data_IF_009752098953
#
_entry.id   IF_009752098953
#
_cell.length_a   1.000
_cell.length_b   1.000
_cell.length_c   1.000
_cell.angle_alpha   90.00
_cell.angle_beta   90.00
_cell.angle_gamma   90.00
#
_symmetry.space_group_name_H-M   'P 1'
#
loop_
_entity.id
_entity.type
_entity.pdbx_description
1 polymer ?
#
# COMPACT_ATOMS: atom_id res chain seq x y z
N UNK A 1 28.24 -9.61 -23.93
CA UNK A 1 27.05 -10.55 -24.46
C UNK A 1 26.33 -10.48 -22.83
N UNK A 2 25.46 -9.68 -22.55
CA UNK A 2 25.00 -9.35 -21.28
C UNK A 2 23.57 -10.23 -21.05
N UNK A 3 23.79 -11.97 -20.27
CA UNK A 3 22.59 -12.18 -20.19
C UNK A 3 21.54 -11.93 -19.28
N UNK A 4 20.53 -11.64 -19.89
CA UNK A 4 19.06 -10.84 -18.87
C UNK A 4 18.96 -12.10 -18.11
N UNK A 5 19.62 -11.54 -16.82
CA UNK A 5 19.40 -12.02 -15.78
C UNK A 5 17.65 -11.35 -15.20
N UNK A 6 16.99 -12.14 -15.45
CA UNK A 6 15.66 -11.59 -15.10
C UNK A 6 16.05 -10.91 -13.82
N UNK A 7 15.00 -9.45 -14.18
CA UNK A 7 15.19 -8.01 -13.17
C UNK A 7 15.13 -8.71 -11.75
N UNK A 8 15.59 -8.31 -10.69
CA UNK A 8 15.49 -8.44 -9.54
C UNK A 8 14.21 -8.14 -9.07
N UNK A 9 13.31 -6.91 -9.65
CA UNK A 9 12.34 -6.18 -9.61
C UNK A 9 11.34 -7.11 -9.98
N UNK A 10 11.57 -8.01 -10.87
CA UNK A 10 9.95 -9.18 -11.16
C UNK A 10 9.97 -9.79 -10.66
N UNK A 11 10.65 -10.36 -9.38
CA UNK A 11 10.37 -11.56 -8.44
C UNK A 11 9.70 -11.08 -7.60
N UNK A 12 9.03 -12.06 -7.66
CA UNK A 12 7.72 -11.99 -6.75
C UNK A 12 8.73 -11.38 -5.10
N UNK A 13 7.73 -11.30 -3.93
CA UNK A 13 7.97 -10.75 -3.11
C UNK A 13 8.97 -11.60 -1.68
N UNK A 14 8.35 -12.89 -1.53
CA UNK A 14 9.62 -13.71 -1.06
C UNK A 14 10.65 -14.23 -1.78
N UNK A 15 11.04 -14.32 -3.39
CA UNK A 15 12.40 -13.98 -3.55
C UNK A 15 13.02 -13.32 -4.11
N UNK A 16 12.77 -11.95 -3.59
CA UNK A 16 13.48 -10.61 -3.56
C UNK A 16 14.14 -11.07 -2.56
N UNK A 17 13.11 -11.06 -0.94
CA UNK A 17 13.49 -11.35 0.08
C UNK A 17 14.74 -12.31 0.10
N UNK A 18 14.85 -13.78 -0.26
CA UNK A 18 15.54 -14.59 -1.09
C UNK A 18 17.33 -14.01 -1.07
N UNK A 19 16.93 -13.28 -2.42
CA UNK A 19 18.01 -12.36 -3.06
C UNK A 19 18.60 -11.66 -2.26
N UNK A 20 18.04 -10.67 -1.18
CA UNK A 20 18.40 -9.58 -0.14
C UNK A 20 19.38 -10.47 0.73
N UNK A 21 18.93 -11.48 1.33
CA UNK A 21 19.71 -11.99 2.64
C UNK A 21 20.51 -12.81 1.96
N UNK A 22 20.53 -13.70 0.43
CA UNK A 22 21.98 -14.21 -0.24
C UNK A 22 22.80 -13.40 -0.34
N UNK A 23 23.09 -11.67 -0.68
CA UNK A 23 23.72 -10.77 -1.02
C UNK A 23 24.38 -10.29 0.20
N UNK A 24 23.32 -10.13 0.95
CA UNK A 24 24.03 -9.99 2.15
C UNK A 24 24.78 -10.43 2.79
N UNK A 25 24.51 -12.09 2.92
CA UNK A 25 25.25 -13.20 3.73
C UNK A 25 26.58 -13.45 2.76
N UNK A 26 26.46 -13.37 1.68
CA UNK A 26 27.72 -12.84 0.33
C UNK A 26 28.65 -12.40 1.08
N UNK A 27 28.43 -10.52 1.49
CA UNK A 27 29.06 -9.93 1.90
C UNK A 27 29.75 -9.90 3.06
N UNK A 28 28.57 -9.93 3.72
CA UNK A 28 29.07 -10.96 5.24
C UNK A 28 30.38 -12.02 5.06
N UNK A 29 30.63 -12.75 4.47
CA UNK A 29 31.48 -13.64 4.18
C UNK A 29 33.01 -13.38 3.79
N UNK A 30 33.01 -12.05 3.33
CA UNK A 30 33.87 -11.58 2.53
C UNK A 30 34.40 -10.97 1.52
N UNK A 31 32.57 -11.04 0.83
CA UNK A 31 32.70 -10.86 -1.04
C UNK A 31 32.50 -9.12 -0.52
N UNK A 32 33.56 -8.59 -1.61
CA UNK A 32 33.01 -6.77 -2.08
C UNK A 32 31.65 -6.77 -2.37
N UNK A 33 31.05 -5.32 -2.25
CA UNK A 33 29.48 -5.10 -2.28
C UNK A 33 29.40 -4.96 -3.99
N UNK A 34 30.52 -4.37 -4.63
CA UNK A 34 30.77 -4.40 -6.13
C UNK A 34 31.00 -5.74 -6.88
N UNK A 35 31.44 -6.82 -6.13
CA UNK A 35 31.23 -8.12 -6.87
C UNK A 35 30.13 -8.73 -6.63
N UNK A 36 29.44 -8.44 -5.27
CA UNK A 36 28.23 -9.18 -5.10
C UNK A 36 27.27 -8.43 -5.71
N UNK A 37 26.85 -7.17 -6.56
CA UNK A 37 26.09 -6.25 -7.61
C UNK A 37 26.35 -6.71 -8.76
N UNK A 38 27.75 -7.18 -9.23
CA UNK A 38 28.07 -7.97 -10.25
C UNK A 38 27.27 -9.63 -10.19
N UNK A 39 27.71 -10.38 -9.43
CA UNK A 39 27.41 -11.54 -9.48
C UNK A 39 25.83 -12.08 -9.09
N UNK A 40 25.12 -11.12 -8.31
CA UNK A 40 23.71 -11.05 -8.49
C UNK A 40 22.95 -10.56 -9.25
N UNK A 41 23.28 -9.66 -10.06
CA UNK A 41 22.89 -8.63 -11.30
C UNK A 41 22.20 -7.34 -10.03
N UNK A 42 22.30 -6.76 -9.32
CA UNK A 42 22.06 -5.52 -8.50
C UNK A 42 22.86 -4.58 -8.65
N UNK A 43 22.61 -3.12 -8.64
CA UNK A 43 23.01 -2.03 -8.84
C UNK A 43 24.15 -2.46 -7.15
N UNK A 44 25.28 -1.21 -7.24
CA UNK A 44 25.86 -1.07 -6.25
C UNK A 44 25.25 -0.53 -4.95
N UNK A 45 24.93 0.76 -5.33
CA UNK A 45 24.02 1.63 -4.56
C UNK A 45 23.05 0.36 -3.72
N UNK A 46 22.07 -0.21 -4.37
CA UNK A 46 20.84 -1.38 -4.11
C UNK A 46 21.39 -2.05 -2.67
N UNK A 47 22.95 -2.61 -2.96
CA UNK A 47 23.32 -3.92 -2.02
C UNK A 47 24.52 -2.50 -0.91
N UNK A 48 24.47 -1.24 -1.27
CA UNK A 48 25.08 -0.58 -0.10
C UNK A 48 23.99 -0.25 0.86
N UNK A 49 22.74 0.37 0.50
CA UNK A 49 21.39 0.35 0.80
C UNK A 49 20.85 -0.92 1.76
N UNK A 50 21.39 -2.28 1.37
CA UNK A 50 20.89 -3.42 1.70
C UNK A 50 21.66 -3.58 3.34
N UNK A 51 22.91 -3.17 3.15
CA UNK A 51 24.15 -3.54 3.86
C UNK A 51 23.94 -2.69 5.26
N UNK A 52 23.28 -1.55 5.08
CA UNK A 52 23.28 -0.35 6.20
C UNK A 52 21.67 -0.46 6.68
N UNK A 53 21.20 -1.13 6.10
CA UNK A 53 19.46 -1.22 6.82
C UNK A 53 19.73 -2.83 7.78
N UNK A 54 20.76 -3.63 7.29
CA UNK A 54 20.67 -4.54 7.70
C UNK A 54 21.94 -4.19 9.12
N UNK A 55 22.77 -3.77 9.05
CA UNK A 55 23.47 -2.77 10.43
C UNK A 55 22.69 -2.61 11.35
N UNK A 56 21.90 -1.72 10.84
CA UNK A 56 20.82 -0.89 11.49
C UNK A 56 19.89 -1.47 12.57
N UNK A 57 19.29 -2.16 11.72
CA UNK A 57 17.96 -3.09 12.52
C UNK A 57 17.82 -5.00 12.18
N UNK A 58 19.11 -5.25 11.56
CA UNK A 58 19.33 -6.68 11.23
C UNK A 58 18.63 -7.51 10.38
N UNK A 59 18.42 -8.56 10.53
CA UNK A 59 17.51 -9.27 9.40
C UNK A 59 16.35 -9.14 8.97
N UNK A 60 15.38 -8.61 10.12
CA UNK A 60 14.04 -8.90 10.05
C UNK A 60 14.01 -7.74 9.23
N UNK A 61 14.55 -6.52 8.60
CA UNK A 61 14.19 -5.54 7.26
C UNK A 61 13.98 -5.58 6.21
N UNK A 62 15.07 -6.81 6.19
CA UNK A 62 15.15 -6.88 4.42
C UNK A 62 14.11 -8.49 4.40
N UNK A 63 12.86 -8.27 5.24
CA UNK A 63 11.57 -9.60 4.71
C UNK A 63 11.27 -9.03 3.63
N UNK A 64 10.26 -9.90 3.05
CA UNK A 64 9.16 -9.26 2.03
C UNK A 64 8.25 -8.18 2.29
N UNK A 65 7.99 -7.26 2.22
CA UNK A 65 6.89 -6.37 2.85
C UNK A 65 5.69 -6.58 1.65
N UNK A 66 4.55 -6.22 2.27
CA UNK A 66 3.43 -6.38 1.23
C UNK A 66 3.40 -5.26 0.20
N UNK A 67 3.45 -6.27 -1.28
CA UNK A 67 3.17 -5.05 -2.40
C UNK A 67 1.68 -4.71 -2.65
N UNK A 68 1.66 -3.57 -2.79
CA UNK A 68 0.37 -2.69 -2.71
C UNK A 68 0.21 -1.85 -2.16
N UNK A 69 -1.24 -0.95 -2.28
CA UNK A 69 -2.48 -0.58 -1.57
C UNK A 69 -2.58 -1.43 -0.19
N UNK A 70 -2.71 -0.48 0.63
CA UNK A 70 -3.59 -1.61 2.09
C UNK A 70 -4.48 -1.90 1.78
N UNK A 71 -5.14 -2.76 1.91
CA UNK A 71 -6.61 -3.83 1.61
C UNK A 71 -7.59 -3.19 1.95
N UNK A 72 -7.07 -2.17 3.90
CA UNK A 72 -8.56 -1.40 4.25
C UNK A 72 -8.39 -0.42 3.40
N UNK A 73 -9.92 0.04 3.22
CA UNK A 73 -10.17 1.62 2.92
C UNK A 73 -10.35 2.43 3.89
N UNK A 74 -10.11 3.78 3.37
CA UNK A 74 -10.22 4.64 4.67
C UNK A 74 -11.56 4.97 5.76
N UNK A 75 -12.61 4.34 5.19
CA UNK A 75 -13.51 3.84 5.59
C UNK A 75 -13.78 2.06 6.05
N UNK A 76 -13.77 2.02 6.92
CA UNK A 76 -14.31 0.78 7.37
C UNK A 76 -15.45 0.17 7.05
N UNK A 77 -15.86 -1.18 5.78
CA UNK A 77 -17.12 -1.71 5.42
C UNK A 77 -18.30 -1.98 6.16
N UNK A 78 -18.47 -1.78 7.57
CA UNK A 78 -19.45 -1.83 8.29
C UNK A 78 -19.99 0.04 8.22
N UNK A 79 -18.89 0.93 8.49
CA UNK A 79 -19.27 2.74 8.10
C UNK A 79 -19.88 2.59 6.59
N UNK A 80 -19.51 2.01 5.89
CA UNK A 80 -19.78 2.27 4.29
C UNK A 80 -21.21 1.41 4.28
N UNK A 81 -22.04 0.36 4.37
CA UNK A 81 -22.85 -0.58 5.33
C UNK A 81 -23.87 0.69 5.38
N UNK A 82 -23.42 1.21 6.54
CA UNK A 82 -24.51 2.27 7.26
C UNK A 82 -24.86 3.66 6.80
N UNK A 83 -24.09 3.91 5.80
CA UNK A 83 -23.99 5.12 5.19
C UNK A 83 -24.76 4.41 3.72
N UNK A 84 -24.86 3.55 3.30
CA UNK A 84 -25.96 3.35 2.31
C UNK A 84 -26.98 2.99 2.48
N UNK A 85 -27.29 2.65 3.87
CA UNK A 85 -28.63 2.14 4.49
C UNK A 85 -29.09 3.67 4.82
N UNK A 86 -28.41 5.08 5.41
CA UNK A 86 -29.26 6.15 5.57
C UNK A 86 -29.55 6.81 4.42
N UNK A 87 -28.55 6.47 2.68
CA UNK A 87 -28.87 7.46 1.84
C UNK A 87 -30.04 6.84 1.17
N UNK A 88 -30.33 5.26 1.78
CA UNK A 88 -31.71 4.95 1.18
C UNK A 88 -32.71 5.00 1.80
N UNK A 89 -32.51 5.34 2.98
CA UNK A 89 -34.26 5.84 3.76
C UNK A 89 -34.10 7.00 4.42
N UNK A 90 -33.07 7.57 4.16
CA UNK A 90 -33.47 9.02 4.33
C UNK A 90 -33.22 10.48 3.58
N UNK A 91 -33.65 11.52 3.13
CA UNK A 91 -33.53 12.52 2.21
C UNK A 91 -32.29 13.53 3.14
N UNK A 92 -31.66 14.41 2.34
CA UNK A 92 -30.48 14.92 2.91
C UNK A 92 -31.03 15.87 4.44
N UNK A 93 -32.06 16.63 4.12
CA UNK A 93 -32.82 17.72 4.73
C UNK A 93 -32.90 16.36 6.15
N UNK A 94 -33.49 15.93 5.94
CA UNK A 94 -33.55 14.96 7.05
C UNK A 94 -32.53 14.37 7.97
N UNK A 95 -31.16 14.43 7.77
CA UNK A 95 -30.25 14.31 8.42
C UNK A 95 -29.32 15.46 9.04
N UNK A 96 -30.10 16.57 8.66
CA UNK A 96 -29.60 17.98 8.70
C UNK A 96 -28.15 18.60 7.86
N UNK A 97 -28.39 18.16 6.53
CA UNK A 97 -27.31 18.28 5.89
C UNK A 97 -27.66 19.62 5.03
N UNK A 98 -27.14 20.46 4.58
CA UNK A 98 -27.14 21.66 3.70
C UNK A 98 -27.37 21.37 1.94
N UNK A 99 -28.38 20.30 1.64
CA UNK A 99 -28.49 19.63 0.58
C UNK A 99 -29.95 19.64 0.19
N UNK A 100 -30.53 19.70 -1.25
CA UNK A 100 -31.99 19.57 -1.14
C UNK A 100 -31.67 18.24 -1.71
N UNK A 101 -30.64 17.62 -2.36
CA UNK A 101 -30.80 16.07 -2.89
C UNK A 101 -29.51 15.32 -2.63
N UNK A 102 -29.48 14.20 -2.81
CA UNK A 102 -28.10 13.48 -2.76
C UNK A 102 -27.07 13.85 -3.71
N UNK A 103 -26.05 14.18 -3.33
CA UNK A 103 -25.21 14.49 -4.48
C UNK A 103 -24.02 14.27 -3.43
N UNK A 104 -22.63 13.42 -4.27
CA UNK A 104 -21.64 13.06 -3.80
C UNK A 104 -21.05 13.54 -2.80
N UNK A 105 -21.00 15.00 -2.52
CA UNK A 105 -20.30 16.45 -1.77
C UNK A 105 -21.35 15.87 -0.53
N UNK A 106 -23.07 15.73 -0.86
CA UNK A 106 -23.82 15.48 0.52
C UNK A 106 -23.25 14.41 1.14
N UNK A 107 -22.91 13.39 0.37
CA UNK A 107 -22.32 11.81 1.15
C UNK A 107 -21.14 12.06 1.53
N UNK A 108 -20.57 13.07 1.21
CA UNK A 108 -19.15 13.43 1.65
C UNK A 108 -19.34 13.62 3.10
N UNK A 109 -20.07 14.86 3.13
CA UNK A 109 -20.53 16.02 4.45
C UNK A 109 -21.33 14.89 5.64
N UNK A 110 -22.12 13.87 5.43
CA UNK A 110 -22.57 12.73 6.06
C UNK A 110 -21.46 12.07 6.51
N UNK A 111 -20.39 11.04 6.07
CA UNK A 111 -19.52 10.52 6.16
C UNK A 111 -18.51 11.56 7.32
N UNK A 112 -18.63 12.69 7.06
CA UNK A 112 -17.37 13.84 7.87
C UNK A 112 -18.15 14.14 8.98
N UNK A 113 -19.75 13.85 9.00
CA UNK A 113 -20.37 14.40 10.58
C UNK A 113 -20.36 13.08 11.25
N UNK A 114 -20.65 11.97 10.55
CA UNK A 114 -20.88 10.97 11.66
C UNK A 114 -19.70 10.14 11.85
N UNK A 115 -18.66 9.69 10.83
CA UNK A 115 -17.70 9.12 11.11
C UNK A 115 -16.23 9.92 11.72
N UNK A 116 -15.86 11.09 11.05
CA UNK A 116 -15.18 11.89 11.20
C UNK A 116 -13.82 11.32 10.25
N UNK A 117 -13.99 10.86 8.77
CA UNK A 117 -12.97 10.65 8.50
C UNK A 117 -13.11 11.57 6.87
N UNK A 118 -11.76 11.97 6.89
CA UNK A 118 -12.56 12.83 5.25
C UNK A 118 -12.07 11.93 4.21
N UNK A 119 -12.92 11.39 3.52
CA UNK A 119 -12.86 10.44 2.53
C UNK A 119 -12.93 10.83 0.82
N UNK A 120 -12.32 10.64 -0.09
CA UNK A 120 -12.01 11.39 -1.23
C UNK A 120 -13.28 10.83 -1.93
N UNK A 121 -13.27 11.79 -3.18
CA UNK A 121 -14.53 11.90 -3.41
C UNK A 121 -14.84 10.30 -4.52
N UNK A 122 -13.63 9.74 -4.94
CA UNK A 122 -13.47 8.10 -5.39
C UNK A 122 -13.64 7.10 -4.81
N UNK A 123 -13.93 7.60 -2.79
CA UNK A 123 -14.18 6.68 -1.90
C UNK A 123 -15.66 6.99 -2.08
N UNK A 124 -16.36 8.17 -1.90
CA UNK A 124 -17.75 8.38 -1.92
C UNK A 124 -18.30 7.54 -3.29
N UNK A 125 -17.84 7.70 -4.33
CA UNK A 125 -18.55 6.90 -5.22
C UNK A 125 -18.34 5.45 -4.99
N UNK A 126 -17.25 5.22 -5.25
CA UNK A 126 -17.18 3.61 -4.91
C UNK A 126 -18.11 3.20 -4.03
N UNK A 127 -18.35 3.59 -2.85
CA UNK A 127 -19.49 3.69 -2.09
C UNK A 127 -21.18 3.44 -2.65
N UNK A 128 -21.42 4.16 -3.04
CA UNK A 128 -22.51 5.03 -3.92
C UNK A 128 -22.73 3.48 -4.90
N UNK A 129 -21.57 3.29 -5.59
CA UNK A 129 -21.58 1.88 -6.55
C UNK A 129 -22.03 0.75 -6.06
N UNK A 130 -22.42 0.39 -4.66
CA UNK A 130 -22.08 -1.18 -4.21
C UNK A 130 -23.21 -1.04 -3.34
N UNK A 131 -24.48 -0.19 -3.78
CA UNK A 131 -25.63 -0.57 -3.20
C UNK A 131 -26.92 1.07 -3.05
N UNK A 132 -26.56 1.91 -3.90
CA UNK A 132 -27.41 2.75 -4.82
C UNK A 132 -28.04 2.16 -5.77
#
# INVERSE_FOLDING_TARGET
MMRSLRDACSLPGMGQEALRQRVVKAVRQGMSQTEAGRLFGVARGTVNRWMSLWERQGAGVLKARRRGRPRQSRLAPAKARQTVKMISSHCPDQLRLPFVMWTREAVQQLLVQRFNPRVSVWTVVAICAVGV
#
